data_IF_254309537944
#
_entry.id   IF_254309537944
#
_cell.length_a   1.000
_cell.length_b   1.000
_cell.length_c   1.000
_cell.angle_alpha   90.00
_cell.angle_beta   90.00
_cell.angle_gamma   90.00
#
_symmetry.space_group_name_H-M   'P 1'
#
loop_
_entity.id
_entity.type
_entity.pdbx_description
1 polymer ?
#
# COMPACT_ATOMS: atom_id res chain seq x y z
N UNK A 1 -16.80 22.69 -12.13
CA UNK A 1 -15.53 22.79 -12.34
C UNK A 1 -15.36 21.31 -12.12
N UNK A 2 -15.03 20.38 -13.57
CA UNK A 2 -14.92 18.97 -13.30
C UNK A 2 -13.40 18.88 -12.93
N UNK A 3 -12.90 18.16 -11.86
CA UNK A 3 -11.68 18.20 -11.29
C UNK A 3 -10.90 16.90 -11.67
N UNK A 4 -8.97 17.52 -11.71
CA UNK A 4 -8.13 16.83 -11.78
C UNK A 4 -8.29 15.70 -10.94
N UNK A 5 -8.05 14.46 -11.37
CA UNK A 5 -7.43 13.20 -10.48
C UNK A 5 -5.96 13.84 -9.99
N UNK A 6 -5.96 13.35 -8.54
CA UNK A 6 -4.64 13.25 -8.14
C UNK A 6 -4.00 12.06 -6.94
N UNK A 7 -3.44 11.19 -7.42
CA UNK A 7 -2.97 9.80 -6.63
C UNK A 7 -1.79 10.18 -5.83
N UNK A 8 -1.82 9.70 -4.60
CA UNK A 8 -0.17 9.43 -3.65
C UNK A 8 0.08 8.27 -4.29
N UNK A 9 1.74 8.37 -4.32
CA UNK A 9 2.24 6.91 -4.95
C UNK A 9 2.82 5.97 -4.14
N UNK A 10 2.50 4.80 -4.21
CA UNK A 10 2.96 4.05 -3.05
C UNK A 10 4.57 4.47 -3.01
N UNK A 11 4.71 3.47 -1.63
CA UNK A 11 6.76 3.32 -1.64
C UNK A 11 6.63 1.90 -1.18
N UNK A 12 7.21 1.61 -2.20
CA UNK A 12 7.45 -0.16 -2.23
C UNK A 12 8.45 -0.24 -2.30
N UNK A 13 9.60 -1.10 -1.47
CA UNK A 13 11.14 -1.20 -1.12
C UNK A 13 11.27 -1.83 -2.77
N UNK A 14 12.40 -1.60 -2.94
CA UNK A 14 13.05 -1.91 -4.27
C UNK A 14 11.78 -2.31 -5.64
N UNK A 15 11.30 -1.46 -5.57
CA UNK A 15 10.05 -1.04 -6.78
C UNK A 15 10.14 0.27 -7.21
N UNK A 16 9.77 1.26 -8.02
CA UNK A 16 9.39 2.53 -8.01
C UNK A 16 7.79 1.95 -9.26
N UNK A 17 7.20 2.85 -8.64
CA UNK A 17 6.06 3.20 -9.73
C UNK A 17 6.32 4.34 -10.97
N UNK A 18 6.38 3.37 -11.97
CA UNK A 18 6.78 4.05 -13.35
C UNK A 18 5.27 3.98 -14.10
N UNK A 19 4.65 3.04 -14.12
CA UNK A 19 3.15 3.35 -14.90
C UNK A 19 1.74 3.20 -13.62
N UNK A 20 0.77 3.83 -14.52
CA UNK A 20 -0.46 3.43 -13.87
C UNK A 20 -2.05 3.47 -14.72
N UNK A 21 -2.48 2.52 -14.32
CA UNK A 21 -3.50 2.18 -15.46
C UNK A 21 -4.74 2.61 -14.75
N UNK A 22 -5.74 3.54 -14.98
CA UNK A 22 -7.14 4.12 -14.25
C UNK A 22 -7.90 3.86 -15.03
N UNK A 23 -8.94 3.07 -14.32
CA UNK A 23 -10.19 2.04 -15.07
C UNK A 23 -11.26 3.39 -14.45
N UNK A 24 -12.46 3.24 -15.42
CA UNK A 24 -13.71 4.00 -15.41
C UNK A 24 -14.25 2.95 -14.94
N UNK A 25 -15.44 2.85 -14.17
CA UNK A 25 -16.09 1.80 -13.75
C UNK A 25 -17.63 2.82 -14.00
N UNK A 26 -19.06 2.13 -14.32
CA UNK A 26 -20.31 2.55 -14.87
C UNK A 26 -21.15 1.56 -14.48
N UNK A 27 -22.03 1.63 -13.68
CA UNK A 27 -22.79 0.63 -12.85
C UNK A 27 -22.06 -0.37 -12.46
N UNK A 28 -21.12 -0.83 -12.15
CA UNK A 28 -20.40 -1.87 -11.76
C UNK A 28 -19.49 -2.41 -12.61
N UNK A 29 -19.55 -2.03 -13.91
CA UNK A 29 -18.32 -2.71 -14.96
C UNK A 29 -17.49 -1.46 -15.85
N UNK A 30 -16.56 -2.38 -15.84
CA UNK A 30 -15.27 -1.52 -16.63
C UNK A 30 -15.84 -1.07 -17.83
N UNK A 31 -16.10 0.46 -17.85
CA UNK A 31 -16.31 1.39 -19.25
C UNK A 31 -15.50 2.18 -20.24
N UNK A 32 -14.06 1.08 -19.82
CA UNK A 32 -12.47 1.82 -20.09
C UNK A 32 -11.59 2.28 -19.42
N UNK A 33 -10.16 2.12 -19.33
CA UNK A 33 -8.99 2.55 -18.75
C UNK A 33 -8.35 3.44 -19.31
N UNK A 34 -7.37 4.37 -19.01
CA UNK A 34 -6.32 5.08 -19.50
C UNK A 34 -5.21 5.12 -18.87
N UNK A 35 -4.16 5.15 -19.29
CA UNK A 35 -2.14 4.84 -18.68
C UNK A 35 -1.38 5.91 -18.94
N UNK A 36 -0.65 6.17 -17.70
CA UNK A 36 0.00 7.34 -17.65
C UNK A 36 1.24 6.62 -17.24
N UNK A 37 2.05 7.55 -17.94
CA UNK A 37 3.58 7.46 -17.28
C UNK A 37 3.85 8.27 -16.48
N UNK A 38 4.51 7.45 -15.03
CA UNK A 38 4.71 8.28 -13.88
C UNK A 38 6.17 8.28 -13.61
N UNK A 39 6.44 10.27 -13.81
CA UNK A 39 8.06 10.63 -13.62
C UNK A 39 8.34 11.61 -12.12
N UNK A 40 7.38 10.74 -10.67
CA UNK A 40 7.15 11.28 -9.94
C UNK A 40 8.23 10.22 -8.58
N UNK A 41 8.63 10.65 -7.61
CA UNK A 41 8.59 9.71 -6.62
C UNK A 41 7.95 9.21 -5.84
N UNK A 42 8.12 8.17 -4.85
CA UNK A 42 6.81 7.59 -3.96
C UNK A 42 6.57 8.70 -2.73
N UNK A 43 5.00 8.55 -2.31
CA UNK A 43 4.34 8.73 -1.39
C UNK A 43 4.56 10.72 -1.74
N UNK A 44 4.96 10.67 -3.51
CA UNK A 44 3.86 12.13 -4.18
C UNK A 44 2.98 12.12 -4.85
N UNK A 45 2.19 13.10 -4.90
CA UNK A 45 0.93 13.50 -5.38
C UNK A 45 1.06 12.82 -6.70
N UNK A 46 0.79 12.12 -7.60
CA UNK A 46 1.13 12.24 -9.39
C UNK A 46 -0.84 12.87 -9.64
N UNK A 47 -0.71 13.69 -10.61
CA UNK A 47 -2.06 14.56 -10.87
C UNK A 47 -1.99 13.92 -12.69
N UNK A 48 -2.90 13.58 -12.68
CA UNK A 48 -3.51 12.69 -14.05
C UNK A 48 -3.82 13.41 -14.94
N UNK A 49 -3.10 14.37 -14.96
CA UNK A 49 -2.97 15.57 -16.29
C UNK A 49 -4.56 16.22 -16.71
N UNK A 50 -5.16 16.00 -17.95
CA UNK A 50 -6.17 16.12 -18.76
C UNK A 50 -7.36 15.12 -17.98
N UNK A 51 -6.87 14.19 -17.24
CA UNK A 51 -8.16 13.15 -17.15
C UNK A 51 -8.58 13.85 -15.69
N UNK A 52 -9.89 13.66 -15.74
CA UNK A 52 -11.20 14.79 -15.11
C UNK A 52 -11.83 13.80 -14.28
N UNK A 53 -12.43 13.78 -13.40
CA UNK A 53 -12.94 13.38 -12.46
C UNK A 53 -14.45 13.13 -12.99
N UNK A 54 -15.64 12.39 -13.41
CA UNK A 54 -16.79 12.65 -13.57
C UNK A 54 -17.56 12.21 -12.66
N UNK A 55 -19.12 13.01 -12.48
CA UNK A 55 -19.88 12.66 -11.52
C UNK A 55 -20.34 11.47 -11.93
N UNK A 56 -20.84 10.39 -10.78
CA UNK A 56 -21.49 9.12 -11.14
C UNK A 56 -20.37 8.19 -11.41
N UNK A 57 -19.71 8.38 -11.96
CA UNK A 57 -18.62 7.70 -12.39
C UNK A 57 -17.60 7.26 -11.41
N UNK A 58 -17.92 5.68 -11.32
CA UNK A 58 -16.12 5.27 -10.00
C UNK A 58 -14.69 5.34 -10.76
N UNK A 59 -14.01 5.11 -10.08
CA UNK A 59 -12.71 4.74 -10.18
C UNK A 59 -11.91 3.91 -9.49
N UNK A 60 -10.91 2.85 -10.10
CA UNK A 60 -9.97 1.81 -9.79
C UNK A 60 -8.46 2.64 -10.13
N UNK A 61 -7.55 2.39 -9.34
CA UNK A 61 -6.05 3.19 -9.96
C UNK A 61 -5.24 1.88 -9.68
N UNK A 62 -4.42 1.25 -10.61
CA UNK A 62 -3.44 -0.02 -10.76
C UNK A 62 -1.95 0.83 -10.98
N UNK A 63 -1.32 -0.30 -10.09
CA UNK A 63 -0.09 0.70 -9.92
C UNK A 63 1.08 -0.34 -10.62
N UNK A 64 2.05 0.23 -11.26
CA UNK A 64 3.13 -0.25 -12.34
C UNK A 64 4.42 -0.48 -11.64
N UNK A 65 5.41 -1.57 -11.98
CA UNK A 65 6.56 -1.38 -11.92
C UNK A 65 7.41 -0.85 -12.95
N UNK A 66 6.64 -0.49 -14.08
CA UNK A 66 7.97 -0.09 -15.76
C UNK A 66 6.91 0.74 -16.07
N UNK A 67 7.42 1.09 -17.46
CA UNK A 67 6.36 1.97 -18.20
C UNK A 67 5.48 1.73 -19.19
N UNK A 68 4.41 2.31 -19.25
CA UNK A 68 3.63 2.00 -20.60
C UNK A 68 4.17 1.68 -21.54
N UNK A 69 3.39 0.52 -22.28
CA UNK A 69 4.09 -0.09 -23.62
C UNK A 69 2.72 0.69 -24.81
N UNK A 70 3.77 0.35 -25.90
CA UNK A 70 3.48 1.26 -27.13
C UNK A 70 2.37 1.90 -27.04
N UNK A 71 2.94 3.31 -27.28
CA UNK A 71 1.37 4.33 -27.17
C UNK A 71 0.53 4.59 -26.08
N UNK A 72 1.42 4.29 -24.93
CA UNK A 72 0.06 4.06 -23.60
C UNK A 72 -1.14 3.18 -23.59
N UNK A 73 -0.79 2.07 -24.39
CA UNK A 73 -1.64 1.00 -24.60
C UNK A 73 -2.02 0.38 -23.13
N UNK A 74 -1.12 -0.03 -22.62
CA UNK A 74 -1.02 -0.50 -21.04
C UNK A 74 0.16 -0.83 -20.52
N UNK A 75 0.25 -1.29 -18.67
CA UNK A 75 1.28 -1.20 -18.20
C UNK A 75 1.86 -2.06 -18.28
N UNK A 76 3.45 -2.13 -18.50
CA UNK A 76 4.75 -3.25 -18.31
C UNK A 76 5.18 -3.69 -17.07
N UNK A 77 5.49 -4.11 -16.61
CA UNK A 77 6.40 -4.76 -15.59
C UNK A 77 5.00 -5.41 -14.49
N UNK A 78 5.14 -5.94 -13.68
CA UNK A 78 4.90 -6.23 -12.37
C UNK A 78 3.59 -5.58 -11.60
N UNK A 79 2.76 -5.54 -11.40
CA UNK A 79 1.36 -4.94 -10.51
C UNK A 79 2.04 -5.14 -9.14
N UNK A 80 2.42 -3.52 -8.60
CA UNK A 80 2.21 -3.29 -7.31
C UNK A 80 0.98 -3.41 -6.34
N UNK A 81 0.45 -2.73 -6.43
CA UNK A 81 -1.25 -2.08 -5.64
C UNK A 81 -2.22 -1.62 -6.71
N UNK A 82 -3.06 -1.59 -5.85
CA UNK A 82 -4.38 -1.02 -6.39
C UNK A 82 -5.27 -0.01 -5.55
N UNK A 83 -5.63 0.92 -6.15
CA UNK A 83 -6.81 1.32 -4.77
C UNK A 83 -7.92 0.83 -4.86
N UNK A 84 -8.97 0.52 -3.74
CA UNK A 84 -10.07 0.63 -4.14
C UNK A 84 -11.09 1.33 -4.95
N UNK A 85 -12.19 0.68 -5.61
CA UNK A 85 -13.23 1.57 -6.37
C UNK A 85 -13.72 2.68 -5.26
N UNK A 86 -13.31 3.44 -5.98
CA UNK A 86 -13.93 5.41 -5.49
C UNK A 86 -14.98 5.87 -6.44
N UNK A 87 -16.04 6.53 -4.94
CA UNK A 87 -16.44 7.30 -6.38
C UNK A 87 -16.16 8.87 -6.50
N UNK A 88 -16.11 9.35 -8.17
CA UNK A 88 -15.27 10.74 -7.97
C UNK A 88 -16.16 11.91 -6.82
N UNK A 89 -14.74 12.30 -6.27
CA UNK A 89 -15.34 13.59 -5.58
C UNK A 89 -15.12 14.81 -6.72
N UNK A 90 -16.43 15.39 -6.91
CA UNK A 90 -16.40 16.39 -8.06
C UNK A 90 -16.44 17.66 -7.11
N UNK A 91 -16.20 17.77 -5.68
CA UNK A 91 -16.58 19.05 -5.40
C UNK A 91 -15.08 19.71 -4.37
N UNK A 92 -13.99 18.94 -4.55
CA UNK A 92 -12.42 19.41 -4.86
C UNK A 92 -11.57 19.21 -6.10
N UNK A 93 -10.78 20.26 -6.21
CA UNK A 93 -9.57 20.27 -7.52
C UNK A 93 -8.26 20.53 -7.03
N UNK A 94 -7.75 19.75 -6.74
CA UNK A 94 -7.94 18.21 -7.54
C UNK A 94 -9.32 17.04 -6.37
N UNK A 95 -9.32 15.83 -7.01
CA UNK A 95 -9.90 14.88 -6.21
C UNK A 95 -8.10 14.58 -5.67
N UNK A 96 -8.15 14.43 -4.43
CA UNK A 96 -6.78 13.74 -4.14
C UNK A 96 -7.85 12.45 -3.52
N UNK A 97 -6.88 11.51 -3.74
CA UNK A 97 -6.71 9.84 -3.28
C UNK A 97 -5.25 9.79 -2.62
N UNK A 98 -5.32 10.12 -1.17
CA UNK A 98 -4.18 9.82 -0.52
C UNK A 98 -3.43 8.03 0.15
N UNK A 99 -2.37 7.87 0.14
CA UNK A 99 -2.04 6.47 0.87
C UNK A 99 -3.29 5.89 1.55
N UNK A 100 -3.48 7.17 2.78
CA UNK A 100 -4.61 6.15 3.58
C UNK A 100 -5.85 5.55 3.22
N UNK A 101 -6.14 6.54 1.68
CA UNK A 101 -6.85 5.85 1.38
C UNK A 101 -7.42 3.91 0.97
N UNK A 102 -6.05 3.63 0.30
CA UNK A 102 -6.18 2.71 -0.28
C UNK A 102 -4.74 1.58 0.88
N UNK A 103 -4.39 2.03 2.28
CA UNK A 103 -3.45 1.44 3.00
C UNK A 103 -4.29 1.46 4.15
N UNK A 104 -3.84 0.37 4.75
CA UNK A 104 -4.12 0.23 6.61
C UNK A 104 -2.20 0.25 7.18
N UNK A 105 -2.70 0.77 8.50
CA UNK A 105 -1.61 1.03 9.16
C UNK A 105 -1.54 -0.90 10.09
N UNK A 106 -0.35 -1.33 10.49
CA UNK A 106 -0.43 -2.12 11.13
C UNK A 106 0.01 -2.30 12.67
N UNK A 107 -1.16 -2.79 13.32
CA UNK A 107 -0.32 -3.49 14.90
C UNK A 107 -0.37 -4.83 15.49
N UNK A 108 0.71 -4.68 16.17
CA UNK A 108 1.25 -5.93 16.88
C UNK A 108 1.23 -6.49 17.96
N UNK A 109 1.11 -7.46 18.56
CA UNK A 109 1.14 -8.07 19.94
C UNK A 109 1.82 -9.40 19.86
N UNK A 110 3.30 -8.90 20.25
CA UNK A 110 4.74 -9.62 20.37
C UNK A 110 4.59 -10.38 21.89
N UNK A 111 4.59 -11.70 21.85
CA UNK A 111 4.68 -12.70 22.67
C UNK A 111 6.02 -12.12 23.76
N UNK A 112 5.91 -11.81 24.98
CA UNK A 112 7.58 -12.19 25.98
C UNK A 112 7.99 -13.32 25.58
N UNK A 113 9.49 -13.22 24.71
CA UNK A 113 10.68 -11.78 25.14
C UNK A 113 11.24 -11.79 23.89
N UNK A 114 9.88 -11.25 23.13
CA UNK A 114 10.29 -10.90 21.92
C UNK A 114 10.11 -9.37 22.37
N UNK A 115 11.51 -9.03 21.09
CA UNK A 115 11.95 -7.60 20.96
C UNK A 115 12.01 -6.86 19.99
N UNK A 116 11.93 -7.63 18.32
CA UNK A 116 11.79 -7.91 17.24
C UNK A 116 10.53 -8.00 16.64
N UNK A 117 9.79 -7.69 15.45
CA UNK A 117 8.84 -7.99 14.71
C UNK A 117 9.45 -7.99 12.94
N UNK A 118 10.47 -9.06 12.73
CA UNK A 118 10.29 -8.99 10.71
C UNK A 118 8.71 -8.99 9.94
N UNK A 119 8.27 -8.07 9.91
CA UNK A 119 6.99 -7.84 9.27
C UNK A 119 7.59 -8.42 7.23
N UNK A 120 7.27 -9.55 6.49
CA UNK A 120 7.50 -9.84 4.77
C UNK A 120 6.11 -9.01 4.47
N UNK A 121 6.09 -8.10 3.69
CA UNK A 121 5.40 -8.04 3.13
C UNK A 121 5.54 -8.39 1.25
N UNK A 122 4.41 -9.37 0.63
CA UNK A 122 4.80 -9.79 -0.39
C UNK A 122 3.15 -9.16 -1.28
N UNK A 123 3.87 -8.30 -2.53
CA UNK A 123 2.53 -7.75 -3.10
C UNK A 123 2.18 -8.78 -4.54
N UNK A 124 0.97 -8.68 -4.88
CA UNK A 124 0.47 -9.07 -5.88
C UNK A 124 0.84 -9.49 -7.18
N UNK A 125 1.21 -10.54 -7.79
CA UNK A 125 1.42 -10.56 -8.89
C UNK A 125 3.13 -10.18 -8.88
N UNK A 126 4.09 -10.13 -7.90
CA UNK A 126 5.19 -8.98 -8.00
C UNK A 126 6.27 -10.19 -7.55
N UNK A 127 7.42 -10.25 -8.03
CA UNK A 127 8.70 -11.03 -7.35
C UNK A 127 9.06 -9.95 -6.00
N UNK A 128 8.45 -8.93 -6.34
CA UNK A 128 9.07 -7.97 -5.22
C UNK A 128 8.64 -8.29 -3.24
N UNK A 129 9.38 -8.32 -2.38
CA UNK A 129 8.90 -8.64 -1.33
C UNK A 129 9.97 -7.61 -0.48
N UNK A 130 9.20 -7.01 0.75
CA UNK A 130 9.71 -6.31 1.69
C UNK A 130 9.77 -6.59 2.50
N UNK A 131 11.02 -6.54 3.30
CA UNK A 131 11.23 -7.13 4.66
C UNK A 131 11.08 -6.26 5.79
N UNK A 132 10.32 -6.12 6.57
CA UNK A 132 11.04 -4.57 7.91
C UNK A 132 10.99 -5.03 9.01
N UNK A 133 11.90 -5.21 9.50
CA UNK A 133 12.44 -5.63 10.85
C UNK A 133 12.33 -4.41 11.41
N UNK A 134 11.52 -4.40 12.37
CA UNK A 134 11.00 -3.59 13.34
C UNK A 134 11.28 -3.63 15.04
N UNK A 135 12.25 -3.27 15.30
CA UNK A 135 12.26 -2.94 17.37
C UNK A 135 11.20 -2.79 17.94
N UNK A 136 10.87 -3.60 18.44
CA UNK A 136 9.24 -3.26 19.39
C UNK A 136 10.08 -1.92 20.41
N UNK A 137 9.17 -1.20 20.80
CA UNK A 137 9.86 -0.34 21.90
C UNK A 137 8.46 -0.32 22.55
N UNK A 138 8.80 -0.66 24.14
CA UNK A 138 7.46 -1.50 24.26
C UNK A 138 7.30 -0.03 25.21
N UNK A 139 7.43 1.01 25.38
CA UNK A 139 7.21 2.29 26.31
C UNK A 139 6.04 2.97 25.42
N UNK A 140 5.78 2.56 24.20
CA UNK A 140 4.58 2.88 23.10
C UNK A 140 3.93 1.76 22.67
N UNK A 141 3.80 0.06 23.37
CA UNK A 141 2.85 -0.07 23.51
C UNK A 141 1.25 0.73 23.76
N UNK A 142 0.08 0.51 23.11
CA UNK A 142 -1.37 0.83 23.52
C UNK A 142 -1.91 -0.10 25.19
N UNK A 143 -3.16 0.70 25.33
CA UNK A 143 -3.14 -0.17 26.33
C UNK A 143 -3.37 -1.59 26.63
N UNK A 144 -4.01 -2.12 25.55
CA UNK A 144 -4.29 -3.70 24.92
C UNK A 144 -2.75 -4.42 24.78
N UNK A 145 -1.91 -3.71 24.63
CA UNK A 145 -0.72 -4.63 24.50
C UNK A 145 -0.23 -4.55 23.22
N UNK A 146 -0.71 -3.70 22.29
CA UNK A 146 0.02 -3.36 20.97
C UNK A 146 1.06 -2.41 20.39
N UNK A 147 1.68 -2.75 19.84
CA UNK A 147 3.06 -1.76 19.27
C UNK A 147 2.35 -0.97 17.46
N UNK A 148 2.25 -0.22 17.16
CA UNK A 148 2.17 0.23 15.92
C UNK A 148 3.03 0.24 15.26
N UNK A 149 3.18 -0.38 13.59
CA UNK A 149 4.35 -0.05 12.98
C UNK A 149 4.54 1.48 12.29
N UNK A 150 5.74 1.79 12.01
CA UNK A 150 5.85 2.88 12.11
C UNK A 150 5.71 3.01 10.38
N UNK A 151 5.81 4.67 10.05
CA UNK A 151 5.55 4.75 8.58
C UNK A 151 7.01 4.44 8.24
N UNK A 152 6.88 4.00 6.51
CA UNK A 152 5.89 3.81 5.60
C UNK A 152 5.32 2.30 5.68
N UNK A 153 5.44 1.83 6.80
CA UNK A 153 5.04 -0.04 7.53
C UNK A 153 3.62 0.28 7.09
N UNK A 154 2.94 0.32 5.82
CA UNK A 154 1.73 0.10 5.66
C UNK A 154 1.25 -1.08 4.87
N UNK A 155 0.06 -1.73 5.19
CA UNK A 155 -0.66 -2.89 4.26
C UNK A 155 -1.18 -2.42 3.45
N UNK A 156 -0.74 -2.31 1.77
CA UNK A 156 -1.24 -1.50 0.58
C UNK A 156 -2.08 -2.34 0.32
N UNK A 157 -3.52 -2.35 -0.51
CA UNK A 157 -4.13 -3.21 -1.06
C UNK A 157 -3.44 -4.45 -1.99
N UNK A 158 -4.55 -5.19 -2.24
CA UNK A 158 -3.60 -6.84 -2.57
C UNK A 158 -2.18 -7.13 -1.89
N UNK A 159 -1.93 -6.53 -1.14
CA UNK A 159 -0.63 -7.17 -0.29
C UNK A 159 -0.75 -8.40 0.66
N UNK A 160 0.02 -8.99 1.07
CA UNK A 160 -0.05 -10.08 1.78
C UNK A 160 1.10 -10.29 2.97
N UNK A 161 0.52 -10.62 3.89
CA UNK A 161 2.04 -10.06 5.31
C UNK A 161 1.96 -11.76 5.82
N UNK A 162 3.31 -11.36 5.83
CA UNK A 162 3.95 -12.72 6.94
C UNK A 162 4.41 -12.05 8.11
N UNK A 163 4.35 -12.35 9.17
CA UNK A 163 4.86 -11.73 10.56
C UNK A 163 5.79 -12.89 10.96
N UNK A 164 6.67 -12.80 11.66
CA UNK A 164 7.58 -13.15 12.66
C UNK A 164 8.03 -12.81 13.82
N UNK A 165 8.69 -13.09 15.18
CA UNK A 165 8.76 -12.46 16.38
C UNK A 165 10.27 -12.40 16.69
N UNK A 166 10.97 -11.83 17.47
CA UNK A 166 12.44 -12.48 17.12
C UNK A 166 12.55 -11.94 18.52
N UNK A 167 13.96 -12.42 19.73
CA UNK A 167 14.27 -12.19 20.96
C UNK A 167 15.11 -11.25 20.61
N UNK A 168 15.66 -10.58 19.60
CA UNK A 168 16.98 -9.63 19.67
C UNK A 168 16.57 -8.99 18.14
N UNK A 169 16.57 -7.47 18.71
CA UNK A 169 17.32 -7.01 17.25
C UNK A 169 18.83 -6.32 17.12
N UNK A 170 19.70 -6.24 16.86
CA UNK A 170 20.85 -5.57 16.38
C UNK A 170 20.60 -4.52 15.13
N UNK A 171 21.02 -3.74 15.65
CA UNK A 171 20.69 -2.72 14.56
C UNK A 171 21.12 -2.93 13.12
N UNK A 172 22.44 -3.14 12.79
CA UNK A 172 23.23 -3.46 11.80
C UNK A 172 22.64 -4.79 11.00
N UNK A 173 22.06 -5.92 11.58
CA UNK A 173 21.35 -7.32 11.38
C UNK A 173 20.70 -7.60 11.60
N UNK A 174 19.48 -6.65 12.15
CA UNK A 174 17.64 -6.75 11.45
C UNK A 174 17.92 -7.81 13.61
N UNK A 175 16.36 -8.41 12.88
CA UNK A 175 15.85 -9.07 14.12
C UNK A 175 16.27 -10.65 13.60
N UNK A 176 16.61 -11.10 15.39
CA UNK A 176 17.44 -12.18 15.00
C UNK A 176 16.90 -13.43 16.40
N UNK A 177 17.52 -14.45 15.90
CA UNK A 177 16.87 -15.75 17.03
C UNK A 177 14.99 -15.94 17.03
N UNK A 178 14.73 -16.09 16.05
CA UNK A 178 13.17 -16.42 16.03
C UNK A 178 12.26 -16.90 17.18
N UNK A 179 11.18 -16.73 17.54
CA UNK A 179 10.72 -17.58 18.73
C UNK A 179 9.27 -17.56 18.39
N UNK A 180 8.56 -17.09 17.23
CA UNK A 180 7.35 -17.98 16.99
C UNK A 180 7.25 -17.22 15.34
N UNK A 181 5.89 -17.34 14.63
CA UNK A 181 5.49 -17.03 13.72
C UNK A 181 4.15 -16.70 14.29
N UNK A 182 3.59 -15.07 14.17
CA UNK A 182 2.64 -14.14 14.57
C UNK A 182 1.27 -14.99 13.26
N UNK A 183 1.70 -14.14 12.46
CA UNK A 183 0.04 -14.94 11.58
C UNK A 183 0.73 -14.69 9.97
N UNK A 184 -0.28 -15.20 8.71
CA UNK A 184 -0.12 -14.43 7.57
C UNK A 184 -1.52 -13.87 7.50
N UNK A 185 -1.45 -12.78 7.09
CA UNK A 185 -2.78 -11.84 6.62
C UNK A 185 -2.94 -11.35 5.48
N UNK A 186 -3.85 -11.48 4.62
CA UNK A 186 -4.28 -10.40 3.30
C UNK A 186 -4.64 -9.44 3.86
N UNK A 187 -4.14 -8.28 3.21
CA UNK A 187 -4.57 -6.68 3.01
C UNK A 187 -6.33 -6.43 3.79
N UNK A 188 -6.47 -6.03 4.83
CA UNK A 188 -8.23 -5.75 4.92
C UNK A 188 -8.36 -4.32 4.93
N UNK A 189 -9.00 -3.38 3.86
CA UNK A 189 -8.99 -1.90 4.13
C UNK A 189 -9.77 -1.90 5.38
N UNK A 190 -10.57 -2.52 5.32
CA UNK A 190 -11.81 -1.57 7.02
C UNK A 190 -11.29 -2.22 8.22
N UNK A 191 -10.52 -2.64 8.00
CA UNK A 191 -9.65 -2.74 9.39
C UNK A 191 -8.46 -2.12 9.63
N UNK A 192 -8.28 -0.75 9.90
CA UNK A 192 -7.47 -0.21 10.36
C UNK A 192 -7.41 0.79 11.73
N UNK A 193 -6.44 0.27 12.24
CA UNK A 193 -5.14 -0.56 11.76
C UNK A 193 -5.61 -1.89 12.53
N UNK A 194 -4.74 -2.99 11.12
CA UNK A 194 -4.91 -4.08 11.28
C UNK A 194 -4.15 -4.94 12.17
N UNK A 195 -4.69 -5.86 12.72
CA UNK A 195 -4.01 -6.40 13.67
C UNK A 195 -3.42 -7.55 13.72
N UNK A 196 -2.16 -7.97 14.23
CA UNK A 196 -1.22 -9.61 14.08
C UNK A 196 -1.33 -9.72 15.58
N UNK A 197 -1.48 -10.60 15.93
CA UNK A 197 -1.20 -11.49 17.10
C UNK A 197 -2.41 -11.21 17.97
N UNK A 198 -2.60 -12.54 18.96
CA UNK A 198 -3.61 -12.52 19.31
C UNK A 198 -3.46 -12.22 21.28
#
# INVERSE_FOLDING_TARGET
MTPNIAVQLPDIKGAKVQCLIIYRIIDGQDSGYNVFLVDKGPSEFFILGNYLATEYHEYKIDFYSNVPFDNYTWCWGYHLTHTPIYRANITSNPWQISLSDYSVRIKVKAPNPSTCVSLISIYEYSPYVTRYDVPIDFSKLDPAGYYLLPDPIRAYAGTIHHSVVFKDSNGDSGCQNPVGTTETLVTDLEDDPMIIGN
#
